data_IF_806535380798
#
_entry.id   IF_806535380798
#
_cell.length_a   1.000
_cell.length_b   1.000
_cell.length_c   1.000
_cell.angle_alpha   90.00
_cell.angle_beta   90.00
_cell.angle_gamma   90.00
#
_symmetry.space_group_name_H-M   'P 1'
#
loop_
_entity.id
_entity.type
_entity.pdbx_description
1 polymer ?
#
# COMPACT_ATOMS: atom_id res chain seq x y z
N UNK A 1 11.12 -1.56 -42.08
CA UNK A 1 9.95 -1.46 -42.12
C UNK A 1 9.21 -2.16 -41.13
N UNK A 2 9.36 -3.22 -40.70
CA UNK A 2 8.76 -4.24 -39.77
C UNK A 2 9.30 -4.03 -38.46
N UNK A 3 10.49 -4.25 -37.87
CA UNK A 3 11.51 -3.73 -36.58
C UNK A 3 10.55 -1.89 -36.02
N UNK A 4 10.58 -1.13 -36.82
CA UNK A 4 9.74 0.15 -36.88
C UNK A 4 8.59 -0.28 -36.40
N UNK A 5 7.82 -0.75 -36.98
CA UNK A 5 6.37 -0.74 -36.71
C UNK A 5 6.11 -1.85 -35.27
N UNK A 6 7.41 -2.89 -34.96
CA UNK A 6 6.26 -3.54 -34.07
C UNK A 6 7.26 -2.77 -32.51
N UNK A 7 8.88 -1.76 -33.26
CA UNK A 7 8.49 -0.93 -31.41
C UNK A 7 7.75 -0.12 -30.95
N UNK A 8 6.70 0.67 -32.56
CA UNK A 8 5.52 1.78 -32.32
C UNK A 8 4.77 0.74 -31.38
N UNK A 9 4.26 -0.37 -31.90
CA UNK A 9 3.14 -0.84 -31.81
C UNK A 9 3.70 -1.75 -29.97
N UNK A 10 5.03 -2.11 -29.69
CA UNK A 10 5.00 -2.10 -28.10
C UNK A 10 4.90 -0.82 -26.93
N UNK A 11 5.39 0.15 -27.62
CA UNK A 11 5.09 1.66 -27.09
C UNK A 11 3.70 1.90 -27.12
N UNK A 12 2.57 1.92 -27.83
CA UNK A 12 1.39 1.74 -27.96
C UNK A 12 0.94 1.67 -26.71
N UNK A 13 0.83 0.03 -26.64
CA UNK A 13 0.71 -1.17 -25.89
C UNK A 13 0.81 -0.46 -24.08
N UNK A 14 2.69 0.03 -24.06
CA UNK A 14 3.03 0.47 -22.81
C UNK A 14 1.97 1.52 -22.39
N UNK A 15 1.18 2.70 -23.47
CA UNK A 15 1.71 3.80 -22.94
C UNK A 15 -0.15 3.47 -22.37
N UNK A 16 -0.83 2.25 -23.31
CA UNK A 16 -2.11 1.99 -23.02
C UNK A 16 -2.27 1.48 -20.99
N UNK A 17 -1.53 0.26 -21.43
CA UNK A 17 -1.77 0.04 -20.41
C UNK A 17 -1.23 0.71 -18.54
N UNK A 18 -0.19 1.39 -19.37
CA UNK A 18 0.02 2.59 -18.30
C UNK A 18 -1.28 3.49 -17.72
N UNK A 19 -2.05 4.25 -18.91
CA UNK A 19 -2.70 5.13 -18.83
C UNK A 19 -4.59 4.36 -18.10
N UNK A 20 -4.44 3.09 -18.45
CA UNK A 20 -5.58 2.24 -17.70
C UNK A 20 -5.10 2.12 -15.90
N UNK A 21 -3.78 1.57 -15.82
CA UNK A 21 -3.45 1.44 -14.40
C UNK A 21 -3.32 2.52 -13.94
N UNK A 22 -2.88 3.72 -14.28
CA UNK A 22 -3.02 5.48 -13.48
C UNK A 22 -4.66 5.16 -13.46
N UNK A 23 -5.82 5.07 -14.13
CA UNK A 23 -6.86 5.52 -14.07
C UNK A 23 -7.79 4.57 -12.73
N UNK A 24 -6.93 3.23 -12.91
CA UNK A 24 -7.12 1.98 -11.78
C UNK A 24 -6.90 2.48 -10.87
N UNK A 25 -5.76 2.88 -10.10
CA UNK A 25 -5.10 3.81 -9.05
C UNK A 25 -5.55 4.86 -8.75
N UNK A 26 -6.11 5.79 -9.93
CA UNK A 26 -7.08 7.07 -9.66
C UNK A 26 -8.72 6.36 -8.85
N UNK A 27 -9.09 4.97 -9.21
CA UNK A 27 -10.37 5.16 -8.95
C UNK A 27 -10.11 4.38 -7.45
N UNK A 28 -8.85 3.46 -7.43
CA UNK A 28 -9.07 2.76 -5.76
C UNK A 28 -8.65 4.40 -5.25
N UNK A 29 -7.50 4.95 -5.24
CA UNK A 29 -7.64 6.45 -4.17
C UNK A 29 -9.29 7.02 -3.76
N UNK A 30 -10.10 6.78 -4.47
CA UNK A 30 -11.39 7.08 -3.95
C UNK A 30 -12.24 6.18 -3.01
N UNK A 31 -11.85 5.12 -2.76
CA UNK A 31 -12.44 4.33 -1.83
C UNK A 31 -11.52 4.77 -0.86
N UNK A 32 -11.62 5.21 0.21
CA UNK A 32 -11.33 5.78 1.26
C UNK A 32 -11.85 4.32 2.65
N UNK A 33 -10.77 3.63 3.16
CA UNK A 33 -11.46 3.41 4.42
C UNK A 33 -11.43 3.57 5.63
N UNK A 34 -9.78 4.83 5.63
CA UNK A 34 -10.00 5.91 6.83
C UNK A 34 -9.83 6.81 6.01
N UNK A 35 -10.04 8.23 6.45
CA UNK A 35 -10.20 9.49 6.15
C UNK A 35 -9.53 10.10 7.65
N UNK A 36 -8.25 10.64 7.47
CA UNK A 36 -7.30 11.60 8.47
C UNK A 36 -7.87 13.12 8.70
N UNK A 37 -8.22 13.90 9.50
CA UNK A 37 -8.07 15.34 9.08
C UNK A 37 -6.93 15.81 8.33
N UNK A 38 -6.97 16.64 8.00
CA UNK A 38 -5.63 17.31 6.91
C UNK A 38 -4.99 16.95 5.41
N UNK A 39 -5.93 15.44 5.37
CA UNK A 39 -5.86 15.10 4.18
C UNK A 39 -5.22 13.73 4.08
N UNK A 40 -5.00 13.11 5.26
CA UNK A 40 -4.34 11.56 5.35
C UNK A 40 -5.39 10.94 5.23
N UNK A 41 -5.10 9.32 4.51
CA UNK A 41 -6.31 8.70 4.12
C UNK A 41 -5.50 7.22 4.04
N UNK A 42 -6.56 6.23 3.84
CA UNK A 42 -5.82 4.83 4.19
C UNK A 42 -6.61 4.37 2.80
N UNK A 43 -6.07 3.78 1.84
CA UNK A 43 -6.89 3.36 0.73
C UNK A 43 -7.06 1.64 0.17
N UNK A 44 -7.66 1.61 -0.75
CA UNK A 44 -7.35 -0.02 -1.06
C UNK A 44 -6.42 -0.01 -1.96
N UNK A 45 -5.24 0.11 -1.67
CA UNK A 45 -3.75 -0.16 -2.02
C UNK A 45 -3.44 0.64 -3.44
N UNK A 46 -3.85 1.88 -3.72
CA UNK A 46 -3.98 2.59 -4.64
C UNK A 46 -2.92 2.98 -5.18
N UNK A 47 -1.71 2.80 -4.77
CA UNK A 47 -0.53 2.90 -5.20
C UNK A 47 0.04 1.41 -5.91
N UNK A 48 -0.66 0.26 -6.07
CA UNK A 48 -0.09 -0.90 -6.71
C UNK A 48 -0.09 -0.56 -7.97
N UNK A 49 -1.09 -0.25 -8.73
CA UNK A 49 -1.31 -0.09 -10.14
C UNK A 49 -0.01 0.33 -10.39
N UNK A 50 0.63 1.82 -10.33
CA UNK A 50 1.76 2.34 -10.85
C UNK A 50 2.83 1.10 -10.38
N UNK A 51 3.33 0.85 -9.29
CA UNK A 51 4.24 0.09 -8.82
C UNK A 51 4.08 -1.05 -9.72
N UNK A 52 3.25 -1.32 -10.20
CA UNK A 52 2.43 -2.47 -11.14
C UNK A 52 3.44 -2.28 -12.60
N UNK A 53 3.31 -0.98 -12.77
CA UNK A 53 3.70 -0.16 -14.26
C UNK A 53 5.10 0.03 -14.07
N UNK A 54 5.68 -0.02 -13.09
CA UNK A 54 7.16 0.64 -12.87
C UNK A 54 7.76 -1.08 -13.19
N UNK A 55 6.87 -2.00 -12.52
CA UNK A 55 7.78 -3.39 -12.15
C UNK A 55 7.69 -3.94 -13.85
N UNK A 56 6.72 -3.45 -14.67
CA UNK A 56 6.66 -4.65 -15.97
C UNK A 56 6.99 -3.83 -16.96
N UNK A 57 7.05 -2.33 -16.83
CA UNK A 57 7.85 -1.65 -18.10
C UNK A 57 9.07 -0.66 -17.98
N UNK A 58 9.53 -1.21 -16.63
CA UNK A 58 10.68 -0.60 -15.51
C UNK A 58 10.82 0.99 -15.10
N UNK A 59 11.18 1.38 -14.76
CA UNK A 59 11.15 2.82 -14.10
C UNK A 59 11.04 3.70 -14.68
N UNK A 60 11.32 3.87 -16.16
CA UNK A 60 10.95 5.32 -16.97
C UNK A 60 9.72 5.41 -16.97
N UNK A 61 8.44 4.05 -17.47
CA UNK A 61 7.25 4.00 -17.79
C UNK A 61 7.05 4.23 -16.04
N UNK A 62 7.62 3.73 -15.22
CA UNK A 62 7.16 3.84 -13.71
C UNK A 62 6.72 5.24 -12.98
N UNK A 63 7.94 5.87 -13.38
CA UNK A 63 7.91 7.40 -12.89
C UNK A 63 7.14 8.43 -13.65
N UNK A 64 6.64 8.05 -15.09
CA UNK A 64 6.47 8.97 -15.87
C UNK A 64 4.83 8.90 -15.43
N UNK A 65 4.34 7.79 -15.36
CA UNK A 65 2.80 6.78 -14.90
C UNK A 65 2.46 7.68 -13.50
N UNK A 66 3.57 7.45 -12.65
CA UNK A 66 3.74 7.95 -11.10
C UNK A 66 3.20 9.78 -11.12
N UNK A 67 4.32 10.02 -12.31
CA UNK A 67 3.77 11.51 -12.05
C UNK A 67 2.22 11.71 -12.34
N UNK A 68 2.09 11.29 -13.66
CA UNK A 68 0.81 11.25 -14.18
C UNK A 68 -0.73 11.59 -12.75
N UNK A 69 0.10 10.48 -11.80
CA UNK A 69 -1.09 9.70 -10.83
C UNK A 69 -0.89 11.11 -9.89
N UNK A 70 0.39 11.47 -9.91
CA UNK A 70 0.28 12.67 -8.46
C UNK A 70 -0.45 13.79 -9.19
N UNK A 71 -0.46 14.18 -10.06
CA UNK A 71 -1.22 15.07 -10.58
C UNK A 71 -2.45 15.53 -10.50
N UNK A 72 -2.89 13.73 -10.94
CA UNK A 72 -4.34 13.30 -10.52
C UNK A 72 -4.54 13.45 -9.14
N UNK A 73 -3.99 12.82 -8.17
CA UNK A 73 -4.22 13.17 -6.75
C UNK A 73 -4.17 14.75 -6.34
N UNK A 74 -3.17 15.41 -6.90
CA UNK A 74 -3.62 16.69 -6.74
C UNK A 74 -4.70 17.59 -7.03
N UNK A 75 -5.09 16.93 -7.97
CA UNK A 75 -5.99 17.60 -8.22
C UNK A 75 -7.55 17.32 -7.65
N UNK A 76 -7.78 16.04 -6.92
CA UNK A 76 -8.90 15.56 -6.36
C UNK A 76 -8.10 16.09 -4.59
N UNK A 77 -7.23 16.60 -4.66
CA UNK A 77 -6.93 17.53 -3.33
C UNK A 77 -6.63 19.06 -3.28
N UNK A 78 -7.24 19.51 -4.02
CA UNK A 78 -7.07 20.58 -4.34
C UNK A 78 -7.70 21.58 -2.91
N UNK A 79 -9.12 20.52 -2.39
CA UNK A 79 -9.27 21.49 -0.92
C UNK A 79 -8.09 21.63 -0.36
N UNK A 80 -7.05 21.43 0.10
CA UNK A 80 -6.64 20.83 1.30
C UNK A 80 -5.78 22.44 0.89
N UNK A 81 -4.92 22.93 -0.51
CA UNK A 81 -4.41 24.14 -0.45
C UNK A 81 -5.23 25.31 0.24
N UNK A 82 -6.64 25.04 0.19
CA UNK A 82 -7.13 26.42 1.10
C UNK A 82 -6.48 26.72 2.30
N UNK A 83 -5.91 25.71 3.13
CA UNK A 83 -5.31 25.88 4.47
C UNK A 83 -4.25 27.17 4.33
N UNK A 84 -3.65 26.88 3.63
CA UNK A 84 -2.51 28.31 3.30
C UNK A 84 -2.49 29.30 2.38
N UNK A 85 -2.07 30.44 2.76
CA UNK A 85 -2.17 31.92 2.26
C UNK A 85 -0.67 31.98 1.45
N UNK A 86 0.36 31.41 2.22
CA UNK A 86 1.72 31.80 1.75
C UNK A 86 1.98 31.32 0.16
N UNK A 87 2.85 31.25 -0.56
CA UNK A 87 3.12 31.38 -2.37
C UNK A 87 4.42 29.76 -1.86
N UNK A 88 5.26 29.96 -0.48
CA UNK A 88 6.10 28.87 -0.54
C UNK A 88 5.28 27.76 0.55
N UNK A 89 4.53 28.36 0.96
CA UNK A 89 3.28 27.06 2.11
C UNK A 89 2.97 26.02 0.47
N UNK A 90 2.29 26.68 -0.34
CA UNK A 90 1.09 25.82 -1.18
C UNK A 90 2.46 25.20 -2.84
N UNK A 91 3.55 26.02 -2.81
CA UNK A 91 4.96 25.31 -3.77
C UNK A 91 5.01 24.18 -2.83
N UNK A 92 5.15 24.46 -1.64
CA UNK A 92 6.04 22.54 -0.78
C UNK A 92 5.11 21.90 -0.64
N UNK A 93 3.44 22.38 0.00
CA UNK A 93 2.33 20.92 -0.35
C UNK A 93 2.21 20.38 -2.03
N UNK A 94 2.31 21.16 -2.90
CA UNK A 94 2.40 20.74 -4.05
C UNK A 94 3.34 19.81 -4.55
N UNK A 95 4.70 20.07 -4.15
CA UNK A 95 5.44 19.17 -4.59
C UNK A 95 5.40 17.81 -3.43
N UNK A 96 5.51 17.98 -2.04
CA UNK A 96 5.97 17.40 -0.82
C UNK A 96 4.52 16.09 -0.61
N UNK A 97 3.35 17.02 -0.27
CA UNK A 97 2.01 16.32 -0.10
C UNK A 97 1.58 15.71 -1.62
N UNK A 98 2.07 16.04 -2.50
CA UNK A 98 1.38 15.76 -3.99
C UNK A 98 2.46 14.82 -4.87
N UNK A 99 3.20 15.97 -5.60
CA UNK A 99 3.61 15.54 -6.54
C UNK A 99 4.78 14.72 -6.71
N UNK A 100 5.95 14.98 -5.77
CA UNK A 100 6.53 14.25 -5.01
C UNK A 100 6.29 12.80 -4.20
N UNK A 101 5.40 12.99 -3.55
CA UNK A 101 4.65 11.92 -2.67
C UNK A 101 3.92 10.69 -3.54
N UNK A 102 3.58 10.89 -4.46
CA UNK A 102 2.47 10.05 -5.36
C UNK A 102 3.55 9.28 -6.24
N UNK A 103 4.42 10.39 -7.06
CA UNK A 103 5.52 10.12 -8.23
C UNK A 103 6.45 9.11 -7.27
N UNK A 104 7.15 8.74 -6.56
CA UNK A 104 7.46 7.65 -5.80
C UNK A 104 7.35 6.78 -5.79
N UNK A 105 6.11 6.43 -6.22
CA UNK A 105 5.18 5.40 -6.80
C UNK A 105 5.85 4.39 -7.62
N UNK A 106 6.52 5.03 -8.39
CA UNK A 106 7.03 4.83 -9.83
C UNK A 106 8.01 4.33 -9.82
N UNK A 107 8.75 4.70 -8.42
CA UNK A 107 10.10 3.57 -7.57
C UNK A 107 9.98 2.05 -7.84
N UNK A 108 8.99 1.87 -7.11
CA UNK A 108 8.54 0.43 -6.76
C UNK A 108 8.70 -0.59 -7.87
N UNK A 109 9.03 -0.78 -9.18
CA UNK A 109 9.41 -1.43 -10.16
C UNK A 109 11.28 -1.67 -9.69
N UNK A 110 11.36 -1.38 -8.81
CA UNK A 110 13.62 -0.94 -8.65
C UNK A 110 13.84 -2.42 -8.78
N UNK A 111 13.31 -3.49 -7.90
CA UNK A 111 13.50 -4.12 -7.40
C UNK A 111 13.42 -5.59 -8.48
N UNK A 112 12.76 -5.66 -9.17
CA UNK A 112 12.53 -6.50 -10.13
C UNK A 112 13.55 -7.47 -11.19
N UNK A 113 14.42 -7.04 -11.15
CA UNK A 113 15.61 -7.73 -11.82
C UNK A 113 16.83 -8.19 -10.60
N UNK A 114 16.84 -7.41 -9.42
CA UNK A 114 17.64 -8.01 -8.15
C UNK A 114 16.83 -8.96 -7.77
N UNK A 115 15.92 -9.31 -7.08
CA UNK A 115 15.03 -10.44 -6.16
C UNK A 115 14.41 -11.35 -7.28
N UNK A 116 14.55 -12.21 -7.12
CA UNK A 116 14.18 -13.45 -8.16
C UNK A 116 12.85 -13.53 -7.87
N UNK A 117 11.92 -13.74 -6.65
CA UNK A 117 10.47 -13.98 -5.82
C UNK A 117 9.98 -12.53 -6.60
N UNK A 118 8.94 -12.81 -7.04
CA UNK A 118 8.40 -11.49 -7.79
C UNK A 118 7.10 -11.20 -6.34
N UNK A 119 6.82 -11.63 -5.67
CA UNK A 119 5.94 -11.64 -4.66
C UNK A 119 7.05 -10.39 -3.86
N UNK A 120 8.13 -10.82 -3.46
CA UNK A 120 8.98 -10.13 -2.47
C UNK A 120 9.77 -9.17 -3.55
N UNK A 121 9.86 -9.13 -4.37
CA UNK A 121 10.26 -7.89 -5.35
C UNK A 121 9.05 -6.36 -5.24
N UNK A 122 8.14 -6.92 -5.75
CA UNK A 122 6.85 -5.85 -5.11
C UNK A 122 6.53 -5.74 -3.89
N UNK A 123 7.13 -6.39 -2.75
CA UNK A 123 6.57 -5.78 -1.76
C UNK A 123 7.46 -5.32 -1.40
N UNK A 124 8.91 -5.06 -1.57
CA UNK A 124 10.31 -4.41 -1.16
C UNK A 124 9.88 -2.98 -2.09
N UNK A 125 9.43 -3.14 -3.43
CA UNK A 125 9.10 -2.24 -3.86
C UNK A 125 7.88 -1.06 -3.74
N UNK A 126 7.02 -1.80 -3.27
CA UNK A 126 5.52 -0.94 -2.06
C UNK A 126 6.23 -0.33 -0.95
N UNK A 127 7.42 -1.04 -0.44
CA UNK A 127 7.87 -0.34 1.05
C UNK A 127 8.89 0.79 0.65
N UNK A 128 9.18 0.19 -0.40
CA UNK A 128 10.41 1.22 -0.82
C UNK A 128 9.25 2.73 -1.01
N UNK A 129 8.60 2.93 -2.08
CA UNK A 129 7.86 4.03 -2.71
C UNK A 129 6.80 4.71 -1.09
N UNK A 130 6.51 3.60 -0.45
CA UNK A 130 6.02 4.32 1.11
C UNK A 130 6.46 4.80 1.96
N UNK A 131 8.04 4.23 2.25
CA UNK A 131 9.15 5.10 3.15
C UNK A 131 9.33 6.24 1.89
N UNK A 132 9.23 6.71 1.18
CA UNK A 132 10.03 8.14 0.34
C UNK A 132 8.35 8.70 0.82
N UNK A 133 7.17 8.36 0.22
CA UNK A 133 5.93 8.91 0.62
C UNK A 133 6.10 9.24 2.00
N UNK A 134 6.06 8.23 2.47
CA UNK A 134 5.81 8.92 4.10
C UNK A 134 6.82 9.71 4.71
N UNK A 135 8.24 10.27 3.90
CA UNK A 135 9.13 10.98 4.39
C UNK A 135 8.84 12.71 3.65
N UNK A 136 8.43 12.61 2.62
CA UNK A 136 7.56 13.68 2.03
C UNK A 136 6.77 13.99 2.80
N UNK A 137 6.13 13.30 3.52
CA UNK A 137 4.93 13.97 3.92
C UNK A 137 4.69 14.34 5.47
N UNK A 138 5.81 13.85 6.25
CA UNK A 138 7.20 14.39 7.08
C UNK A 138 7.43 15.40 7.20
N UNK A 139 8.89 15.42 6.26
CA UNK A 139 9.41 17.01 6.05
C UNK A 139 7.84 17.70 5.68
N UNK A 140 6.94 17.50 5.07
CA UNK A 140 5.56 18.58 4.51
C UNK A 140 5.34 19.23 6.36
N UNK A 141 5.19 18.02 6.84
CA UNK A 141 3.79 18.46 7.95
C UNK A 141 4.94 19.04 9.08
N UNK A 142 6.30 18.59 9.30
CA UNK A 142 7.52 19.54 10.03
C UNK A 142 7.49 21.27 9.69
N UNK A 143 7.30 21.06 8.34
CA UNK A 143 7.93 22.74 7.81
C UNK A 143 6.54 23.89 7.28
N UNK A 144 5.44 23.13 6.82
CA UNK A 144 4.43 23.73 6.32
C UNK A 144 3.40 23.58 7.39
N UNK A 145 3.00 22.63 7.66
CA UNK A 145 1.46 22.17 8.38
C UNK A 145 1.57 22.82 10.28
N UNK A 146 3.06 23.05 10.36
CA UNK A 146 3.84 23.18 12.14
C UNK A 146 3.10 24.53 12.19
N UNK A 147 2.34 24.95 12.88
CA UNK A 147 1.68 26.24 13.71
C UNK A 147 -0.05 26.68 13.24
N UNK A 148 -0.42 25.19 12.03
CA UNK A 148 -1.67 25.48 11.57
C UNK A 148 -2.43 24.33 11.90
N UNK A 149 -2.00 22.86 12.51
CA UNK A 149 -2.69 21.53 12.32
C UNK A 149 -1.79 21.26 13.29
N UNK A 150 -0.26 21.17 13.81
CA UNK A 150 0.43 20.83 14.41
C UNK A 150 1.67 21.80 15.41
N UNK A 151 1.54 21.20 16.71
CA UNK A 151 2.04 22.50 17.83
C UNK A 151 3.48 22.61 17.15
N UNK A 152 4.00 23.49 17.77
CA UNK A 152 5.01 24.20 16.82
C UNK A 152 6.23 23.83 17.23
N UNK A 153 6.50 23.39 18.62
CA UNK A 153 7.17 23.12 20.06
C UNK A 153 8.03 21.64 19.57
N UNK A 154 7.06 21.17 18.65
CA UNK A 154 7.41 19.52 18.37
C UNK A 154 6.99 19.56 17.42
N UNK A 155 6.93 20.17 15.89
CA UNK A 155 6.51 19.69 14.94
C UNK A 155 6.95 18.88 14.49
N UNK A 156 8.32 18.40 14.37
CA UNK A 156 8.97 17.16 13.91
C UNK A 156 8.30 15.72 14.18
N UNK A 157 8.06 15.77 15.77
CA UNK A 157 7.67 14.64 16.42
C UNK A 157 6.22 14.22 15.94
N UNK A 158 5.29 15.24 16.14
CA UNK A 158 4.13 15.42 15.57
C UNK A 158 3.91 15.31 14.45
N UNK A 159 4.77 15.61 13.26
CA UNK A 159 4.52 15.29 12.11
C UNK A 159 4.99 13.53 11.56
N UNK A 160 5.86 13.51 12.35
CA UNK A 160 6.35 12.12 12.33
C UNK A 160 5.20 10.78 12.74
N UNK A 161 4.63 10.78 14.31
CA UNK A 161 3.76 10.48 14.66
C UNK A 161 2.07 10.01 13.71
N UNK A 162 1.49 12.03 13.45
CA UNK A 162 0.66 12.18 12.83
C UNK A 162 0.34 11.33 11.38
N UNK A 163 1.35 11.24 10.39
CA UNK A 163 1.56 10.56 9.06
C UNK A 163 1.95 9.43 9.39
N UNK A 164 2.24 8.61 10.75
CA UNK A 164 2.59 6.98 10.97
C UNK A 164 1.10 6.78 10.94
N UNK A 165 -0.30 7.20 11.51
CA UNK A 165 -1.60 6.78 11.88
C UNK A 165 -2.08 6.41 10.29
N UNK A 166 -1.94 6.99 9.29
CA UNK A 166 -2.37 6.41 8.19
C UNK A 166 -1.35 6.14 7.20
N UNK A 167 -0.26 6.40 7.50
CA UNK A 167 1.03 5.89 6.28
C UNK A 167 1.16 4.00 6.82
N UNK A 168 1.04 4.17 8.18
CA UNK A 168 1.31 2.76 8.42
C UNK A 168 0.42 1.60 7.84
N UNK A 169 -0.96 1.84 8.01
CA UNK A 169 -2.15 0.73 7.66
C UNK A 169 -2.19 1.19 6.15
N UNK A 170 -2.12 2.26 5.47
CA UNK A 170 -2.04 2.30 4.29
C UNK A 170 -0.74 1.43 3.31
N UNK A 171 0.40 1.50 3.90
CA UNK A 171 1.52 0.78 3.84
C UNK A 171 1.25 -1.31 3.98
N UNK A 172 0.81 -1.40 4.95
CA UNK A 172 0.48 -2.87 5.48
C UNK A 172 -0.50 -3.14 4.26
N UNK A 173 -1.60 -1.83 4.35
CA UNK A 173 -2.83 -3.00 3.00
C UNK A 173 -2.03 -3.20 1.29
N UNK A 174 -1.35 -2.00 0.98
CA UNK A 174 -0.50 -2.48 -0.14
C UNK A 174 1.05 -3.32 -0.23
N UNK A 175 1.29 -3.57 1.12
CA UNK A 175 1.98 -4.94 0.96
C UNK A 175 1.36 -5.82 0.96
N UNK A 176 0.59 -6.17 1.62
CA UNK A 176 -0.19 -7.12 1.46
C UNK A 176 -1.02 -7.35 -0.25
N UNK A 177 -1.34 -6.41 -0.55
CA UNK A 177 -1.89 -6.40 -1.92
C UNK A 177 -0.92 -6.95 -3.15
N UNK A 178 0.18 -6.13 -2.61
CA UNK A 178 1.40 -6.80 -3.37
C UNK A 178 2.18 -7.90 -3.76
N UNK A 179 2.10 -8.57 -2.21
CA UNK A 179 2.06 -9.84 -2.13
C UNK A 179 1.47 -10.97 -2.46
N UNK A 180 0.28 -10.90 -2.61
CA UNK A 180 -0.79 -11.59 -2.99
C UNK A 180 -0.91 -11.21 -4.88
N UNK A 181 -0.94 -10.11 -5.04
CA UNK A 181 -1.15 -10.30 -6.90
C UNK A 181 0.40 -10.92 -7.46
N UNK A 182 1.36 -10.41 -6.83
CA UNK A 182 2.81 -11.15 -7.31
C UNK A 182 2.77 -12.50 -6.99
N UNK A 183 2.08 -13.20 -5.47
CA UNK A 183 1.75 -14.78 -5.34
C UNK A 183 0.65 -15.16 -6.27
N UNK A 184 0.02 -14.61 -6.92
CA UNK A 184 -1.03 -15.61 -7.79
C UNK A 184 -0.93 -15.11 -9.35
N UNK A 185 -0.63 -13.85 -10.21
CA UNK A 185 0.09 -13.69 -11.07
C UNK A 185 1.16 -13.59 -11.54
N UNK A 186 1.76 -13.66 -12.81
CA UNK A 186 2.86 -13.63 -13.58
C UNK A 186 3.49 -12.61 -14.25
N UNK A 187 3.66 -11.13 -13.61
CA UNK A 187 4.00 -9.72 -14.32
C UNK A 187 4.78 -10.01 -15.17
N UNK A 188 5.78 -10.88 -15.38
CA UNK A 188 7.41 -11.02 -15.98
C UNK A 188 6.58 -11.05 -17.69
N UNK A 189 5.56 -11.82 -17.68
CA UNK A 189 5.37 -11.98 -19.15
C UNK A 189 4.83 -11.24 -20.01
N UNK A 190 4.57 -11.35 -21.10
CA UNK A 190 4.20 -10.14 -21.87
C UNK A 190 2.69 -9.60 -21.79
N UNK A 191 2.22 -10.89 -21.46
CA UNK A 191 0.46 -10.79 -20.93
C UNK A 191 0.41 -11.24 -19.45
N UNK A 192 -0.15 -10.55 -18.16
CA UNK A 192 0.00 -10.60 -17.50
C UNK A 192 -0.86 -12.33 -16.86
N UNK A 193 -0.43 -13.92 -16.71
CA UNK A 193 -1.15 -14.50 -16.72
C UNK A 193 -0.92 -15.44 -15.11
N UNK A 194 -2.12 -15.69 -15.18
CA UNK A 194 -2.31 -16.35 -13.67
C UNK A 194 -0.89 -17.54 -13.41
N UNK A 195 -0.22 -17.36 -12.49
CA UNK A 195 0.79 -18.60 -12.20
C UNK A 195 0.14 -19.86 -11.79
N UNK A 196 0.41 -20.54 -12.92
CA UNK A 196 0.31 -22.07 -13.03
C UNK A 196 0.78 -22.56 -11.74
N UNK A 197 0.59 -23.29 -11.01
CA UNK A 197 1.06 -24.66 -10.42
C UNK A 197 1.66 -25.30 -11.52
N UNK A 198 2.50 -26.05 -12.22
CA UNK A 198 2.58 -27.32 -12.88
C UNK A 198 2.33 -28.29 -13.01
N UNK A 199 1.33 -28.30 -11.38
CA UNK A 199 0.28 -29.65 -10.96
C UNK A 199 -0.93 -28.02 -10.95
N UNK A 200 -2.31 -29.16 -12.15
CA UNK A 200 -3.36 -28.11 -12.24
C UNK A 200 -3.94 -28.11 -10.78
N UNK A 201 -4.12 -27.20 -9.80
CA UNK A 201 -4.83 -27.59 -8.92
C UNK A 201 -5.05 -25.81 -8.56
N UNK A 202 -6.96 -25.92 -8.55
CA UNK A 202 -7.32 -24.46 -7.55
C UNK A 202 -7.30 -24.18 -6.28
N UNK A 203 -6.42 -25.09 -5.89
CA UNK A 203 -6.38 -25.27 -3.99
C UNK A 203 -5.98 -24.21 -2.81
N UNK A 204 -4.58 -23.32 -3.61
CA UNK A 204 -3.74 -22.99 -2.52
C UNK A 204 -4.36 -21.47 -2.77
N UNK A 205 -4.92 -20.84 -3.74
CA UNK A 205 -5.46 -19.54 -4.03
C UNK A 205 -6.67 -18.76 -3.10
N UNK A 206 -7.49 -19.85 -2.90
CA UNK A 206 -8.58 -19.62 -2.39
C UNK A 206 -8.05 -19.41 -0.58
N UNK A 207 -7.07 -19.64 -0.17
CA UNK A 207 -6.19 -19.73 1.39
C UNK A 207 -5.79 -18.09 1.43
N UNK A 208 -4.85 -18.27 -0.15
CA UNK A 208 -4.16 -16.80 -0.23
C UNK A 208 -4.98 -16.01 -0.17
N UNK A 209 -6.12 -15.59 -0.78
CA UNK A 209 -7.16 -14.80 -0.48
C UNK A 209 -7.47 -14.56 0.62
N UNK A 210 -8.03 -15.49 1.79
CA UNK A 210 -7.97 -15.75 3.13
C UNK A 210 -7.40 -14.81 3.82
N UNK A 211 -6.15 -15.23 3.93
CA UNK A 211 -4.65 -14.41 4.51
C UNK A 211 -4.79 -12.82 4.42
N UNK A 212 -5.10 -12.82 3.14
CA UNK A 212 -5.38 -11.21 2.73
C UNK A 212 -6.22 -10.47 3.24
N UNK A 213 -7.61 -11.11 2.76
CA UNK A 213 -8.78 -10.28 3.88
C UNK A 213 -8.67 -10.76 5.01
N UNK A 214 -8.22 -11.42 6.18
CA UNK A 214 -7.81 -11.66 7.16
C UNK A 214 -6.76 -10.08 7.70
N UNK A 215 -5.56 -10.46 7.08
CA UNK A 215 -5.09 -8.76 7.27
C UNK A 215 -5.33 -7.57 6.95
N UNK A 216 -6.41 -7.09 6.05
CA UNK A 216 -6.76 -6.40 5.42
C UNK A 216 -8.10 -5.76 6.62
N UNK A 217 -8.82 -7.13 6.83
CA UNK A 217 -9.42 -6.43 8.09
C UNK A 217 -9.10 -6.37 9.47
N UNK A 218 -7.52 -6.87 9.80
CA UNK A 218 -7.25 -6.30 11.37
C UNK A 218 -6.38 -5.33 10.82
N UNK A 219 -5.99 -4.55 9.91
CA UNK A 219 -5.45 -3.50 9.60
C UNK A 219 -6.54 -2.24 9.83
N UNK A 220 -7.79 -2.76 9.39
CA UNK A 220 -9.01 -1.52 9.12
C UNK A 220 -9.51 -1.21 10.48
N UNK A 221 -9.49 -2.41 11.07
CA UNK A 221 -10.31 -2.61 12.79
C UNK A 221 -9.32 -1.81 13.48
N UNK A 222 -8.33 -2.41 13.14
CA UNK A 222 -6.88 -1.78 14.62
C UNK A 222 -6.93 -0.01 14.74
N UNK A 223 -7.05 -0.03 12.92
CA UNK A 223 -6.97 2.02 12.39
C UNK A 223 -8.36 2.79 12.61
N UNK A 224 -9.12 1.68 12.79
CA UNK A 224 -10.77 2.67 13.19
C UNK A 224 -10.87 2.56 15.27
N UNK A 225 -10.17 1.28 15.58
CA UNK A 225 -9.97 1.53 16.97
C UNK A 225 -8.93 2.48 17.67
N UNK A 226 -7.97 2.83 16.57
CA UNK A 226 -6.89 3.69 18.05
C UNK A 226 -6.99 5.23 17.03
N UNK A 227 -7.79 5.44 15.93
CA UNK A 227 -7.55 6.77 15.29
C UNK A 227 -8.72 7.61 16.62
N UNK A 228 -10.01 7.14 16.94
CA UNK A 228 -10.64 8.37 17.81
C UNK A 228 -9.66 8.61 19.24
N UNK A 229 -8.61 7.68 19.22
CA UNK A 229 -8.07 8.35 20.65
C UNK A 229 -6.35 8.95 20.08
N UNK A 230 -6.00 9.62 19.09
CA UNK A 230 -5.16 10.17 18.78
C UNK A 230 -5.86 11.94 18.35
N UNK A 231 -7.11 11.94 18.52
CA UNK A 231 -7.64 13.43 18.73
C UNK A 231 -8.80 13.47 20.10
N UNK A 232 -8.44 14.80 20.32
CA UNK A 232 -9.03 15.31 21.79
C UNK A 232 -10.72 15.73 21.25
N UNK A 233 -11.32 14.84 21.71
CA UNK A 233 -12.90 14.60 21.44
C UNK A 233 -13.54 16.09 21.59
N UNK A 234 -13.24 17.08 22.40
CA UNK A 234 -13.98 18.52 21.78
C UNK A 234 -13.50 19.07 21.16
N UNK A 235 -12.16 19.10 20.69
CA UNK A 235 -11.68 20.37 19.69
C UNK A 235 -11.42 19.44 18.51
N UNK A 236 -11.25 18.32 18.09
CA UNK A 236 -10.95 17.65 16.93
C UNK A 236 -9.46 17.52 16.50
N UNK A 237 -8.37 18.36 17.40
CA UNK A 237 -7.42 18.40 17.53
C UNK A 237 -6.63 17.17 17.72
N UNK A 238 -5.37 17.11 17.03
CA UNK A 238 -4.42 15.97 17.36
C UNK A 238 -4.02 15.92 18.27
N UNK A 239 -4.26 14.83 19.29
CA UNK A 239 -3.02 14.65 20.62
C UNK A 239 -3.15 13.71 21.07
N UNK A 240 -1.88 12.79 21.40
CA UNK A 240 -1.71 11.73 21.69
C UNK A 240 -1.68 10.95 23.26
N UNK A 241 -2.19 12.32 24.06
CA UNK A 241 -2.59 12.19 25.45
C UNK A 241 -3.46 11.00 25.66
N UNK A 242 -4.23 10.75 24.39
CA UNK A 242 -5.41 9.67 24.32
C UNK A 242 -4.69 8.15 23.72
N UNK A 243 -3.19 7.98 23.59
CA UNK A 243 -2.64 6.59 23.99
C UNK A 243 -2.24 6.12 25.06
N UNK A 244 -1.95 7.21 26.11
CA UNK A 244 -1.65 7.19 27.67
C UNK A 244 -2.38 5.91 28.65
N UNK A 245 -1.92 5.20 29.13
CA UNK A 245 -2.86 4.06 29.44
C UNK A 245 -1.87 3.71 30.97
N UNK A 246 -2.84 3.83 32.00
CA UNK A 246 -2.85 3.84 33.80
C UNK A 246 -3.22 2.11 33.73
N UNK A 247 -4.03 1.49 32.94
CA UNK A 247 -3.86 0.19 33.62
C UNK A 247 -4.50 -0.33 31.52
N UNK A 248 -4.18 -1.22 31.47
CA UNK A 248 -3.97 -1.91 29.77
C UNK A 248 -4.99 -3.02 29.85
N UNK A 249 -5.46 -3.64 30.67
CA UNK A 249 -6.42 -4.57 30.81
C UNK A 249 -7.60 -3.60 30.17
N UNK A 250 -8.13 -2.17 30.77
CA UNK A 250 -8.93 -1.54 30.89
C UNK A 250 -9.32 -0.60 29.60
N UNK A 251 -8.23 -0.53 28.53
CA UNK A 251 -7.82 0.09 28.02
C UNK A 251 -8.02 -0.06 26.43
N UNK A 252 -8.13 0.97 25.55
CA UNK A 252 -8.64 0.90 24.24
C UNK A 252 -7.69 -0.12 23.39
N UNK A 253 -6.23 -0.46 23.96
CA UNK A 253 -5.46 -0.94 23.46
C UNK A 253 -6.03 -2.42 23.70
N UNK A 254 -6.36 -2.99 24.49
CA UNK A 254 -6.56 -4.06 24.70
C UNK A 254 -7.65 -5.13 23.96
N UNK A 255 -8.49 -4.70 22.88
CA UNK A 255 -9.37 -5.46 21.83
C UNK A 255 -8.41 -4.71 20.27
N UNK A 256 -7.74 -3.74 20.32
CA UNK A 256 -6.40 -3.50 19.66
C UNK A 256 -5.99 -4.61 19.62
N UNK A 257 -4.86 -5.60 20.35
CA UNK A 257 -4.05 -6.35 20.35
C UNK A 257 -5.02 -7.94 20.13
N UNK A 258 -5.98 -7.91 20.79
CA UNK A 258 -6.68 -9.31 20.94
C UNK A 258 -7.38 -9.54 19.36
N UNK A 259 -7.40 -8.32 18.55
CA UNK A 259 -8.05 -8.66 17.08
C UNK A 259 -6.81 -8.52 16.09
N UNK A 260 -5.34 -7.84 16.80
CA UNK A 260 -4.27 -8.29 16.09
C UNK A 260 -3.89 -9.50 16.08
N UNK A 261 -3.73 -10.27 17.32
CA UNK A 261 -3.04 -11.79 17.65
C UNK A 261 -4.23 -12.78 17.24
N UNK A 262 -5.20 -12.46 17.28
CA UNK A 262 -6.44 -13.28 16.76
C UNK A 262 -5.95 -13.50 15.08
N UNK A 263 -6.12 -12.32 14.43
CA UNK A 263 -5.96 -12.36 12.91
C UNK A 263 -4.39 -12.83 12.65
N UNK A 264 -3.55 -12.59 13.37
CA UNK A 264 -2.20 -13.01 12.96
C UNK A 264 -2.09 -14.70 12.89
N UNK A 265 -3.18 -15.06 14.05
CA UNK A 265 -2.93 -16.88 14.49
C UNK A 265 -3.76 -16.97 13.04
N UNK A 266 -5.36 -16.46 12.88
CA UNK A 266 -6.11 -17.11 11.55
C UNK A 266 -4.82 -16.99 10.17
N UNK A 267 -4.45 -15.77 10.41
CA UNK A 267 -3.30 -15.94 8.81
C UNK A 267 -2.11 -16.97 9.04
N UNK A 268 -1.44 -16.84 9.65
CA UNK A 268 -0.42 -18.17 9.90
C UNK A 268 -0.87 -19.43 10.09
N UNK A 269 -2.44 -19.45 10.35
CA UNK A 269 -2.82 -21.01 10.51
C UNK A 269 -3.26 -20.98 8.88
N UNK A 270 -3.95 -20.38 8.22
CA UNK A 270 -4.38 -20.45 6.87
C UNK A 270 -2.92 -20.94 5.92
N UNK A 271 -1.98 -20.22 6.07
CA UNK A 271 -0.51 -20.17 5.37
C UNK A 271 0.21 -21.76 5.92
N UNK A 272 -0.16 -22.26 7.01
CA UNK A 272 0.29 -23.17 7.52
C UNK A 272 -0.57 -24.06 6.89
N UNK A 273 -1.92 -24.10 6.47
CA UNK A 273 -2.38 -25.28 6.12
C UNK A 273 -2.61 -24.75 4.34
N UNK A 274 -2.33 -24.24 3.85
CA UNK A 274 -1.96 -24.04 2.48
C UNK A 274 -0.76 -24.39 2.31
N UNK A 275 0.16 -24.65 2.99
CA UNK A 275 1.71 -25.55 2.98
C UNK A 275 1.26 -26.66 2.70
N UNK A 276 0.37 -27.32 3.76
CA UNK A 276 0.36 -28.90 4.49
C UNK A 276 -0.46 -29.11 2.18
N UNK A 277 -1.71 -28.45 2.08
CA UNK A 277 -2.35 -28.93 1.08
C UNK A 277 -1.50 -28.72 -0.22
N UNK A 278 -0.52 -27.60 0.02
CA UNK A 278 0.41 -27.67 -1.39
C UNK A 278 1.38 -29.07 -1.80
N UNK A 279 1.84 -29.53 -0.35
CA UNK A 279 2.58 -30.44 0.00
C UNK A 279 2.17 -31.96 0.07
N UNK A 280 1.05 -31.91 0.35
CA UNK A 280 0.37 -33.38 -0.16
C UNK A 280 0.34 -33.64 -1.30
N UNK A 281 -0.28 -32.77 -2.44
CA UNK A 281 -0.96 -32.88 -4.01
C UNK A 281 0.73 -32.98 -4.32
N UNK A 282 2.07 -32.88 -3.83
CA UNK A 282 3.39 -33.05 -4.40
C UNK A 282 3.82 -34.73 -4.18
N UNK A 283 3.46 -35.26 -3.70
CA UNK A 283 3.66 -36.85 -3.16
C UNK A 283 2.49 -38.13 -3.64
N UNK A 284 2.01 -38.39 -4.34
CA UNK A 284 1.31 -38.98 -5.01
C UNK A 284 1.07 -40.68 -4.87
N UNK A 285 2.68 -40.97 -4.75
CA UNK A 285 3.31 -42.48 -3.97
C UNK A 285 3.23 -43.05 -2.71
N UNK A 286 2.65 -41.59 -1.82
CA UNK A 286 2.22 -42.39 -0.49
C UNK A 286 1.11 -42.89 -0.37
N UNK A 287 -0.07 -42.75 -1.16
CA UNK A 287 -0.97 -42.54 -0.85
C UNK A 287 -1.56 -44.48 -1.48
N UNK A 288 -0.36 -45.26 -2.19
CA UNK A 288 -1.09 -46.39 -3.22
C UNK A 288 -0.38 -47.99 -1.76
N UNK A 289 0.59 -47.56 -0.71
CA UNK A 289 1.52 -47.86 0.42
C UNK A 289 0.41 -48.14 1.00
N UNK A 290 -1.25 -47.74 2.01
CA UNK A 290 -2.18 -48.04 3.07
C UNK A 290 -3.19 -49.08 2.15
N UNK A 291 -3.25 -49.65 1.03
CA UNK A 291 -4.04 -50.31 0.19
C UNK A 291 -3.50 -51.91 0.14
N UNK A 292 -2.65 -52.39 0.15
CA UNK A 292 -1.74 -53.29 -0.15
C UNK A 292 -1.98 -54.75 1.15
#
# INVERSE_FOLDING_TARGET
MKEARKTTYQSTKRLVESALMVAVATALSLFTVVQMPYGGSVTVASMLPIILIAYRHGLGWGLGAGAVYAVLQQLLGLSNLSYFTTWQSIVAIILLDYLLAFAVAGLGGVFRKVVKRQSVALVLGALLASVLRYTCHVISGATVWAGLSIPTEAALLYSFGYNATYMLPETIVLLLAAWYLGSVMDFRRESPTRMISEQGERSGTGLLAAVMAVGAIVVATDAVLILPHLQNAESGAFDFSGLAVESFVDSFWLPVVIVTVLGLILGAGLLVLRRRMMNVEADPQANETTNS
#
